data_IF_877831406227
#
_entry.id   IF_877831406227
#
_cell.length_a   1.000
_cell.length_b   1.000
_cell.length_c   1.000
_cell.angle_alpha   90.00
_cell.angle_beta   90.00
_cell.angle_gamma   90.00
#
_symmetry.space_group_name_H-M   'P 1'
#
loop_
_entity.id
_entity.type
_entity.pdbx_description
1 polymer ?
#
# COMPACT_ATOMS: atom_id res chain seq x y z
N UNK A 1 -11.67 -14.36 -13.64
CA UNK A 1 -10.75 -15.09 -12.34
C UNK A 1 -9.63 -14.54 -11.65
N UNK A 2 -9.35 -14.74 -11.15
CA UNK A 2 -8.63 -14.29 -10.19
C UNK A 2 -6.83 -14.97 -10.26
N UNK A 3 -6.87 -16.20 -11.12
CA UNK A 3 -5.61 -16.49 -11.73
C UNK A 3 -5.53 -16.22 -13.55
N UNK A 4 -4.41 -16.47 -13.56
CA UNK A 4 -4.28 -16.53 -14.87
C UNK A 4 -4.19 -18.24 -15.33
N UNK A 5 -3.76 -18.17 -16.88
CA UNK A 5 -3.85 -19.44 -16.94
C UNK A 5 -3.03 -20.48 -16.56
N UNK A 6 -1.44 -19.91 -16.13
CA UNK A 6 -0.79 -20.57 -15.49
C UNK A 6 -0.68 -21.00 -14.26
N UNK A 7 -1.76 -20.50 -13.65
CA UNK A 7 -2.48 -20.59 -11.60
C UNK A 7 -1.69 -19.20 -10.87
N UNK A 8 -1.04 -18.22 -11.92
CA UNK A 8 -0.91 -17.27 -10.97
C UNK A 8 -1.87 -16.37 -10.62
N UNK A 9 -1.73 -15.73 -9.56
CA UNK A 9 -2.50 -14.85 -8.80
C UNK A 9 -2.51 -13.31 -9.27
N UNK A 10 -3.45 -13.01 -9.90
CA UNK A 10 -3.53 -11.31 -10.53
C UNK A 10 -3.31 -10.80 -10.01
N UNK A 11 -3.36 -9.07 -10.05
CA UNK A 11 -3.13 -8.40 -9.13
C UNK A 11 -4.79 -8.29 -8.21
N UNK A 12 -6.07 -8.67 -9.00
CA UNK A 12 -7.02 -8.36 -8.27
C UNK A 12 -7.59 -9.11 -6.93
N UNK A 13 -6.64 -10.23 -6.98
CA UNK A 13 -6.65 -11.17 -6.15
C UNK A 13 -6.08 -10.22 -4.49
N UNK A 14 -4.81 -9.84 -4.53
CA UNK A 14 -4.73 -9.22 -3.64
C UNK A 14 -5.17 -7.62 -2.96
N UNK A 15 -5.80 -7.01 -4.13
CA UNK A 15 -7.06 -6.10 -3.84
C UNK A 15 -8.03 -7.00 -3.06
N UNK A 16 -8.42 -7.81 -3.26
CA UNK A 16 -9.96 -8.71 -3.38
C UNK A 16 -9.52 -9.12 -1.52
N UNK A 17 -8.28 -9.43 -1.10
CA UNK A 17 -8.13 -9.82 0.25
C UNK A 17 -7.79 -8.82 1.09
N UNK A 18 -7.16 -7.15 0.75
CA UNK A 18 -7.01 -6.25 1.47
C UNK A 18 -8.72 -5.81 1.83
N UNK A 19 -9.58 -5.92 0.72
CA UNK A 19 -10.80 -5.35 0.97
C UNK A 19 -11.79 -6.29 1.79
N UNK A 20 -11.45 -7.45 2.04
CA UNK A 20 -12.15 -8.61 3.24
C UNK A 20 -11.08 -8.76 4.35
N UNK A 21 -10.70 -7.11 4.54
CA UNK A 21 -9.90 -7.59 5.90
C UNK A 21 -11.68 -7.12 7.23
N UNK A 22 -11.52 -7.56 8.41
CA UNK A 22 -12.20 -7.60 9.41
C UNK A 22 -12.79 -5.52 9.64
N UNK A 23 -11.41 -5.05 9.86
CA UNK A 23 -11.22 -3.73 9.27
C UNK A 23 -11.10 -3.03 8.22
N UNK A 24 -11.35 -2.05 7.51
CA UNK A 24 -11.37 -1.12 6.45
C UNK A 24 -10.71 -0.01 6.85
N UNK A 25 -9.87 0.99 5.97
CA UNK A 25 -9.05 2.62 6.25
C UNK A 25 -10.09 2.58 4.83
N UNK A 26 -11.14 3.58 5.01
CA UNK A 26 -11.24 4.03 3.62
C UNK A 26 -11.71 5.44 3.51
N UNK A 27 -10.66 5.99 2.65
CA UNK A 27 -10.51 7.36 2.24
C UNK A 27 -11.66 7.92 1.14
N UNK A 28 -12.30 8.63 1.29
CA UNK A 28 -13.27 9.25 0.66
C UNK A 28 -13.77 10.77 0.24
N UNK A 29 -13.21 11.42 -0.74
CA UNK A 29 -13.59 13.06 -0.87
C UNK A 29 -14.73 12.49 -1.43
N UNK A 30 -15.69 13.99 -0.92
CA UNK A 30 -17.09 14.38 -1.04
C UNK A 30 -17.20 15.50 -0.51
N UNK A 31 -18.20 16.57 -1.07
CA UNK A 31 -18.26 17.75 -1.46
C UNK A 31 -17.26 18.92 -0.54
N UNK A 32 -16.25 18.85 -1.64
CA UNK A 32 -14.35 19.46 -1.13
C UNK A 32 -14.09 19.10 0.00
N UNK A 33 -13.97 17.77 0.03
CA UNK A 33 -13.60 17.27 1.94
C UNK A 33 -13.40 15.79 1.52
N UNK A 34 -12.15 15.80 2.44
CA UNK A 34 -11.44 13.98 2.80
C UNK A 34 -11.84 13.28 4.04
N UNK A 35 -12.57 12.79 3.97
CA UNK A 35 -13.56 11.64 4.90
C UNK A 35 -12.58 10.43 4.79
N UNK A 36 -12.38 10.05 5.99
CA UNK A 36 -11.85 8.92 6.62
C UNK A 36 -12.77 8.27 7.47
N UNK A 37 -13.40 7.39 6.58
CA UNK A 37 -14.54 5.98 7.06
C UNK A 37 -13.68 4.73 7.70
N UNK A 38 -14.24 4.36 8.69
CA UNK A 38 -13.82 3.11 9.61
C UNK A 38 -14.89 2.26 8.88
N UNK A 39 -14.74 1.20 8.38
CA UNK A 39 -15.63 0.08 8.07
C UNK A 39 -15.29 -0.92 9.12
N UNK A 40 -15.82 -1.77 9.73
CA UNK A 40 -15.69 -2.70 10.73
C UNK A 40 -17.05 -3.53 10.71
N UNK A 41 -16.24 -5.09 10.88
CA UNK A 41 -16.72 -5.80 10.18
C UNK A 41 -16.75 -7.18 11.86
N UNK A 42 -15.80 -6.82 12.79
CA UNK A 42 -15.72 -6.72 13.96
C UNK A 42 -16.90 -6.72 14.82
N UNK A 43 -16.84 -7.75 16.29
CA UNK A 43 -18.47 -7.87 16.82
C UNK A 43 -17.99 -7.75 18.01
N UNK A 44 -16.85 -6.61 18.19
CA UNK A 44 -16.50 -6.06 19.36
C UNK A 44 -16.04 -4.38 18.66
N UNK A 45 -16.10 -3.36 19.77
CA UNK A 45 -15.03 -1.86 19.38
C UNK A 45 -13.80 -2.00 19.28
N UNK A 46 -12.98 -1.75 19.12
CA UNK A 46 -11.64 -1.30 19.24
C UNK A 46 -11.48 0.09 18.72
N UNK A 47 -9.96 0.33 19.38
CA UNK A 47 -9.49 1.96 19.98
C UNK A 47 -8.24 1.88 19.23
N UNK A 48 -7.78 2.86 18.72
CA UNK A 48 -6.25 2.85 18.58
C UNK A 48 -5.97 4.30 17.52
N UNK A 49 -5.54 4.66 16.99
CA UNK A 49 -4.35 5.87 16.91
C UNK A 49 -4.43 5.72 15.12
N UNK A 50 -5.35 6.86 14.69
CA UNK A 50 -5.78 7.21 13.30
C UNK A 50 -4.12 8.49 12.93
N UNK A 51 -3.60 8.02 11.71
CA UNK A 51 -2.64 8.96 11.39
C UNK A 51 -2.76 9.28 10.17
N UNK A 52 -3.20 10.44 9.54
CA UNK A 52 -3.40 10.89 7.84
C UNK A 52 -2.22 11.60 7.64
N UNK A 53 -1.47 11.23 6.34
CA UNK A 53 -0.11 12.23 6.28
C UNK A 53 -0.34 12.02 4.96
N UNK A 54 -0.08 13.57 4.47
CA UNK A 54 0.08 14.18 3.68
C UNK A 54 1.71 13.41 2.78
N UNK A 55 1.74 13.37 1.78
CA UNK A 55 3.06 12.54 1.25
C UNK A 55 3.63 13.20 -0.20
N UNK A 56 4.79 14.01 0.02
CA UNK A 56 5.31 13.93 -1.44
C UNK A 56 5.71 13.06 -1.98
N UNK A 57 5.34 12.79 -3.39
CA UNK A 57 5.37 11.67 -4.38
C UNK A 57 7.00 11.44 -4.72
N UNK A 58 7.37 12.48 -4.59
CA UNK A 58 9.15 12.68 -5.27
C UNK A 58 10.02 12.38 -3.91
N UNK A 59 9.15 12.29 -2.97
CA UNK A 59 10.03 11.70 -1.37
C UNK A 59 11.15 12.69 -1.00
N UNK A 60 10.65 14.02 -1.21
CA UNK A 60 11.07 15.07 -0.42
C UNK A 60 10.61 15.18 0.82
N UNK A 61 9.61 14.99 1.23
CA UNK A 61 9.32 14.95 2.95
C UNK A 61 7.39 14.60 2.70
N UNK A 62 6.89 14.63 4.29
CA UNK A 62 5.51 15.29 4.84
C UNK A 62 5.52 16.51 4.32
N UNK A 63 3.90 16.83 3.75
CA UNK A 63 3.75 17.91 3.65
C UNK A 63 2.89 18.40 4.75
N UNK A 64 2.06 17.87 5.62
CA UNK A 64 1.26 17.51 6.20
C UNK A 64 0.80 16.48 7.33
N UNK A 65 0.77 16.38 8.51
CA UNK A 65 0.54 14.58 9.51
C UNK A 65 -0.82 15.43 10.21
N UNK A 66 -1.95 14.09 10.26
CA UNK A 66 -2.63 14.59 11.68
C UNK A 66 -2.80 13.79 12.25
N UNK A 67 -3.01 13.26 13.27
CA UNK A 67 -2.83 12.59 14.43
C UNK A 67 -4.09 12.40 15.31
N UNK A 68 -5.26 11.10 15.65
CA UNK A 68 -5.89 11.33 16.51
C UNK A 68 -5.99 9.77 16.96
N UNK A 69 -6.73 9.72 18.44
CA UNK A 69 -6.73 8.42 19.03
C UNK A 69 -8.81 8.64 18.91
N UNK A 70 -8.56 7.30 18.26
CA UNK A 70 -10.43 7.36 17.82
C UNK A 70 -10.86 5.70 18.83
N UNK A 71 -12.24 5.49 18.87
CA UNK A 71 -12.47 4.25 18.65
C UNK A 71 -13.87 4.04 17.86
N UNK A 72 -13.34 2.82 17.22
CA UNK A 72 -14.51 2.49 15.83
C UNK A 72 -15.41 1.32 16.40
N UNK A 73 -16.39 1.63 16.54
CA UNK A 73 -17.56 0.63 17.12
C UNK A 73 -17.38 -0.68 16.40
N UNK A 74 -18.28 -1.64 16.75
CA UNK A 74 -18.95 -3.31 16.36
C UNK A 74 -19.70 -2.94 15.11
N UNK A 75 -19.24 -3.65 14.30
CA UNK A 75 -20.37 -3.76 12.90
C UNK A 75 -20.94 -2.20 12.49
N UNK A 76 -19.36 -1.56 11.94
CA UNK A 76 -20.22 -0.30 11.58
C UNK A 76 -19.47 0.04 10.54
N UNK A 77 -20.28 0.96 9.68
CA UNK A 77 -19.06 2.07 8.88
C UNK A 77 -19.78 3.20 9.23
N UNK A 78 -18.47 4.56 9.45
CA UNK A 78 -18.24 5.29 10.37
C UNK A 78 -17.42 6.59 9.94
N UNK A 79 -17.58 7.63 9.79
CA UNK A 79 -17.00 8.55 9.54
C UNK A 79 -15.86 9.44 11.22
N UNK A 80 -14.45 8.70 10.61
CA UNK A 80 -13.69 8.94 11.87
C UNK A 80 -12.87 10.69 12.14
N UNK A 81 -13.10 10.86 10.61
CA UNK A 81 -12.04 12.08 10.42
C UNK A 81 -12.64 12.64 9.60
N UNK A 82 -12.40 14.14 9.47
CA UNK A 82 -12.47 15.11 7.86
C UNK A 82 -12.07 16.14 8.39
N UNK A 83 -11.31 16.76 6.71
CA UNK A 83 -10.63 18.14 6.73
C UNK A 83 -11.00 18.51 5.12
N UNK A 84 -10.99 19.64 5.05
CA UNK A 84 -11.42 20.02 3.64
C UNK A 84 -10.01 19.65 3.12
N UNK A 85 -10.10 19.88 1.26
CA UNK A 85 -9.30 19.48 0.50
C UNK A 85 -7.97 20.42 0.56
N UNK A 86 -8.59 21.64 0.09
CA UNK A 86 -7.39 22.82 0.55
C UNK A 86 -7.01 22.62 1.85
N UNK A 87 -7.42 22.04 3.33
CA UNK A 87 -6.74 21.80 4.69
C UNK A 87 -5.54 20.97 4.34
N UNK A 88 -6.20 19.45 3.93
CA UNK A 88 -5.57 18.78 3.29
C UNK A 88 -3.97 18.42 2.44
N UNK A 89 -4.02 19.61 1.24
CA UNK A 89 -3.03 19.72 0.81
C UNK A 89 -2.31 21.04 1.29
N UNK A 90 -2.40 21.53 1.98
CA UNK A 90 -1.57 22.49 2.50
C UNK A 90 -0.85 23.63 1.29
N UNK A 91 -1.43 24.04 0.57
CA UNK A 91 -0.37 25.10 -0.76
C UNK A 91 0.13 23.28 -1.98
N UNK A 92 -0.24 22.61 -1.43
CA UNK A 92 0.96 21.55 -2.33
C UNK A 92 -0.38 21.21 -3.80
N UNK A 93 0.01 20.64 -4.89
CA UNK A 93 -0.73 19.93 -5.87
C UNK A 93 -1.36 19.22 -5.95
N UNK A 94 -2.77 18.82 -5.76
CA UNK A 94 -3.28 17.50 -5.90
C UNK A 94 -2.49 16.18 -6.95
N UNK A 95 -1.83 16.65 -7.86
CA UNK A 95 -0.94 15.85 -8.44
C UNK A 95 0.42 15.24 -8.33
N UNK A 96 1.11 15.78 -6.91
CA UNK A 96 2.03 15.88 -6.39
C UNK A 96 2.45 15.52 -5.06
N UNK A 97 1.24 14.54 -4.41
CA UNK A 97 1.22 14.11 -3.24
C UNK A 97 0.48 12.94 -3.29
N UNK A 98 0.62 11.70 -2.43
CA UNK A 98 -0.16 10.79 -1.73
C UNK A 98 -0.51 11.40 -0.57
N UNK A 99 -1.93 10.37 0.08
CA UNK A 99 -2.70 10.76 1.06
C UNK A 99 -2.33 9.13 1.68
N UNK A 100 -1.73 8.91 2.60
CA UNK A 100 -1.41 7.75 3.49
C UNK A 100 -1.95 7.66 5.02
N UNK A 101 -3.18 6.57 5.06
CA UNK A 101 -4.21 6.55 6.33
C UNK A 101 -3.24 5.50 6.54
N UNK A 102 -3.09 5.74 8.18
CA UNK A 102 -2.45 4.73 9.07
C UNK A 102 -3.76 3.95 10.39
N UNK A 103 -4.39 3.18 10.46
CA UNK A 103 -5.44 3.08 11.21
C UNK A 103 -3.81 1.94 12.30
N UNK A 104 -3.59 2.09 13.62
CA UNK A 104 -3.01 1.42 14.28
C UNK A 104 -3.81 1.40 15.82
N UNK A 105 -4.03 -0.28 15.93
CA UNK A 105 -5.22 -0.44 17.26
C UNK A 105 -4.32 -0.73 18.41
N UNK A 106 -4.90 -1.23 19.04
CA UNK A 106 -4.22 -1.60 20.67
C UNK A 106 -3.25 -2.60 21.04
N UNK A 107 -3.78 -3.88 19.93
CA UNK A 107 -3.34 -4.33 19.69
C UNK A 107 -1.53 -5.09 18.68
N UNK A 108 -1.74 -3.34 18.41
CA UNK A 108 -0.46 -2.93 17.25
C UNK A 108 -0.22 -3.23 16.08
N UNK A 109 -1.65 -4.04 15.36
CA UNK A 109 -2.06 -4.33 14.01
C UNK A 109 -2.40 -3.48 13.58
N UNK A 110 -1.78 -2.99 12.18
CA UNK A 110 -1.82 -1.63 11.23
C UNK A 110 -2.77 -1.83 10.37
N UNK A 111 -3.51 -1.37 9.75
CA UNK A 111 -4.68 -1.23 8.55
C UNK A 111 -4.63 0.05 7.95
N UNK A 112 -3.80 0.13 6.48
CA UNK A 112 -3.36 1.29 5.86
C UNK A 112 -4.28 1.48 4.56
N UNK A 113 -4.67 2.55 4.21
CA UNK A 113 -4.92 2.90 2.52
C UNK A 113 -3.97 4.36 2.42
N UNK A 114 -3.98 4.35 0.76
CA UNK A 114 -3.03 5.76 -0.16
C UNK A 114 -4.30 6.02 -0.75
N UNK A 115 -4.28 7.12 -0.67
CA UNK A 115 -5.74 7.67 -1.15
C UNK A 115 -5.18 9.07 -2.47
N UNK A 116 -5.41 9.45 -3.48
CA UNK A 116 -4.73 10.65 -5.04
C UNK A 116 -6.17 11.06 -4.86
N UNK A 117 -5.88 12.40 -4.75
CA UNK A 117 -7.11 13.48 -4.96
C UNK A 117 -7.26 13.80 -6.39
N UNK A 118 -6.33 12.93 -7.67
CA UNK A 118 -5.76 13.68 -8.88
C UNK A 118 -6.12 11.91 -9.55
N UNK A 119 -6.21 11.74 -10.77
CA UNK A 119 -6.33 10.61 -11.61
C UNK A 119 -4.96 9.96 -11.81
N UNK A 120 -5.42 8.51 -12.34
CA UNK A 120 -3.50 8.35 -12.15
C UNK A 120 -3.04 8.65 -12.98
N UNK A 121 -3.71 9.30 -14.40
CA UNK A 121 -2.62 9.70 -15.42
C UNK A 121 -2.64 10.91 -15.77
N UNK A 122 -2.87 12.01 -14.24
CA UNK A 122 -2.50 13.33 -14.00
C UNK A 122 -1.34 13.39 -12.60
N UNK A 123 -1.01 12.07 -12.12
CA UNK A 123 -0.30 12.39 -11.15
C UNK A 123 1.49 12.41 -11.85
N UNK A 124 2.07 12.90 -10.85
CA UNK A 124 3.51 13.64 -10.88
C UNK A 124 4.23 12.48 -10.45
N UNK A 125 4.63 11.27 -10.80
CA UNK A 125 5.18 10.38 -10.17
C UNK A 125 6.95 10.27 -11.04
N UNK A 126 7.78 10.63 -9.40
CA UNK A 126 9.53 10.18 -9.82
C UNK A 126 9.51 9.10 -9.98
N UNK A 127 10.81 9.13 -11.09
CA UNK A 127 11.22 7.86 -11.10
C UNK A 127 12.04 6.80 -9.96
N UNK A 128 10.96 5.56 -9.71
CA UNK A 128 11.46 5.10 -8.53
C UNK A 128 12.44 3.59 -9.13
N UNK A 129 13.59 4.23 -8.32
CA UNK A 129 14.60 3.42 -8.12
C UNK A 129 14.51 2.16 -6.71
N UNK A 130 13.45 0.55 -7.12
CA UNK A 130 13.07 -0.13 -5.86
C UNK A 130 14.54 -0.81 -5.43
N UNK A 131 14.87 -0.63 -4.45
CA UNK A 131 16.18 -1.56 -3.82
C UNK A 131 15.25 -2.70 -3.18
N UNK A 132 15.95 -4.00 -3.47
CA UNK A 132 15.43 -5.03 -3.27
C UNK A 132 16.98 -5.99 -2.67
N UNK A 133 16.04 -6.15 -1.53
CA UNK A 133 17.00 -7.31 -0.59
C UNK A 133 16.04 -8.52 0.05
N UNK A 134 17.31 -9.68 -0.15
CA UNK A 134 16.05 -11.37 0.13
C UNK A 134 17.16 -11.88 1.29
N UNK A 135 16.62 -12.45 2.05
CA UNK A 135 16.99 -13.37 3.24
C UNK A 135 16.02 -14.83 2.79
N UNK A 136 17.07 -16.03 2.92
CA UNK A 136 16.51 -17.39 3.14
C UNK A 136 15.91 -17.53 4.19
N UNK A 137 14.39 -18.37 4.06
CA UNK A 137 13.94 -18.60 5.34
C UNK A 137 13.36 -20.07 5.07
N UNK A 138 12.80 -21.05 5.59
CA UNK A 138 11.86 -22.19 5.47
C UNK A 138 11.04 -22.01 4.51
N UNK A 139 11.04 -22.71 3.43
CA UNK A 139 9.99 -22.89 2.05
C UNK A 139 10.61 -22.11 1.47
N UNK A 140 11.31 -20.46 2.01
CA UNK A 140 11.52 -19.77 0.51
C UNK A 140 12.58 -18.62 1.17
N UNK A 141 11.60 -17.36 0.83
CA UNK A 141 12.27 -16.06 0.74
C UNK A 141 11.66 -15.05 1.60
N UNK A 142 12.64 -14.32 2.57
CA UNK A 142 11.73 -12.84 2.86
C UNK A 142 12.31 -11.74 1.59
N UNK A 143 11.73 -11.26 1.19
CA UNK A 143 12.09 -10.24 0.42
C UNK A 143 11.60 -8.56 0.92
N UNK A 144 12.63 -7.57 0.89
CA UNK A 144 12.29 -6.35 1.75
C UNK A 144 12.69 -5.44 0.39
N UNK A 145 11.51 -4.73 -0.10
CA UNK A 145 11.76 -3.77 -0.95
C UNK A 145 11.74 -2.50 -0.36
N UNK A 146 12.51 -1.80 -0.81
CA UNK A 146 12.87 0.04 -0.35
C UNK A 146 12.70 0.57 -1.65
N UNK A 147 12.52 2.08 -1.22
CA UNK A 147 12.44 3.42 -2.15
C UNK A 147 12.29 4.64 -1.53
N UNK A 148 13.29 5.71 -2.04
CA UNK A 148 13.48 7.07 -1.95
C UNK A 148 12.39 8.06 -1.94
N UNK A 149 11.46 7.73 -2.96
CA UNK A 149 10.58 8.30 -3.97
C UNK A 149 9.13 7.55 -3.60
N UNK A 150 8.03 7.79 -4.08
CA UNK A 150 6.28 6.82 -3.61
C UNK A 150 6.67 6.36 -5.23
N UNK A 151 6.87 4.66 -4.57
CA UNK A 151 6.60 3.60 -5.82
C UNK A 151 5.27 3.25 -5.80
N UNK A 152 4.05 2.97 -6.93
CA UNK A 152 3.07 2.88 -6.70
C UNK A 152 3.75 1.62 -7.57
N UNK A 153 2.41 0.38 -7.14
CA UNK A 153 1.89 -0.76 -7.63
C UNK A 153 3.10 -1.59 -7.78
N UNK A 154 3.70 -1.68 -7.40
CA UNK A 154 4.81 -2.40 -7.24
C UNK A 154 4.41 -4.11 -7.12
N UNK A 155 5.55 -4.82 -8.14
CA UNK A 155 4.47 -6.07 -7.83
C UNK A 155 6.27 -6.67 -8.11
N UNK A 156 6.31 -8.43 -7.82
CA UNK A 156 7.27 -9.21 -8.05
C UNK A 156 6.82 -10.34 -8.58
N UNK A 157 7.83 -10.86 -9.19
CA UNK A 157 7.60 -11.86 -10.27
C UNK A 157 8.80 -13.19 -10.37
N UNK A 158 8.64 -13.85 -10.79
CA UNK A 158 10.26 -14.87 -10.77
C UNK A 158 9.91 -15.07 -12.11
N UNK A 159 11.12 -15.20 -13.25
CA UNK A 159 11.59 -15.19 -14.20
C UNK A 159 11.13 -16.84 -14.83
N UNK A 160 10.12 -17.18 -15.41
CA UNK A 160 10.28 -18.70 -15.90
C UNK A 160 8.88 -19.32 -15.41
N UNK A 161 8.78 -20.29 -15.88
CA UNK A 161 7.18 -21.25 -15.50
C UNK A 161 8.26 -21.96 -13.76
N UNK A 162 7.93 -20.81 -12.96
CA UNK A 162 8.47 -21.38 -11.69
C UNK A 162 7.30 -21.87 -10.56
N UNK A 163 6.98 -22.79 -10.21
CA UNK A 163 5.91 -22.66 -8.53
C UNK A 163 6.31 -21.74 -7.87
N UNK A 164 5.59 -20.35 -7.69
CA UNK A 164 5.39 -19.71 -6.46
C UNK A 164 4.54 -19.36 -6.01
N UNK A 165 4.70 -18.92 -4.68
CA UNK A 165 3.11 -18.28 -3.72
C UNK A 165 4.24 -16.96 -3.45
N UNK A 166 3.52 -15.83 -3.93
CA UNK A 166 3.84 -14.35 -2.86
C UNK A 166 2.78 -13.97 -2.18
N UNK A 167 3.59 -13.61 -0.65
CA UNK A 167 2.28 -13.50 0.10
C UNK A 167 1.69 -11.98 0.21
N UNK A 168 2.19 -10.79 -0.50
CA UNK A 168 1.69 -9.73 -0.86
C UNK A 168 2.29 -9.39 -2.41
N UNK A 169 1.44 -8.74 -3.18
CA UNK A 169 2.16 -8.31 -4.26
C UNK A 169 1.22 -6.76 -4.85
N UNK A 170 1.63 -6.37 -5.92
CA UNK A 170 1.11 -5.10 -6.26
C UNK A 170 1.14 -3.59 -4.90
N UNK A 171 1.74 -3.78 -4.63
CA UNK A 171 1.95 -2.91 -2.91
C UNK A 171 2.48 -1.34 -3.62
N UNK A 172 2.01 -0.76 -2.69
CA UNK A 172 2.55 1.17 -2.73
C UNK A 172 3.40 1.04 -1.95
N UNK A 173 4.62 1.53 -2.11
CA UNK A 173 6.14 1.51 -1.49
C UNK A 173 6.21 3.25 -1.18
N UNK A 174 5.72 3.59 0.03
CA UNK A 174 6.02 5.10 0.87
C UNK A 174 7.81 4.90 0.74
N UNK A 175 7.96 6.22 0.62
CA UNK A 175 9.32 6.82 0.91
C UNK A 175 9.87 6.50 2.18
N UNK A 176 11.15 5.74 2.39
CA UNK A 176 11.64 5.39 3.45
C UNK A 176 11.00 4.26 4.70
N UNK A 177 10.05 3.73 4.11
CA UNK A 177 9.28 2.82 4.76
C UNK A 177 9.37 1.32 4.16
N UNK A 178 10.25 0.48 4.15
CA UNK A 178 10.59 -0.64 3.60
C UNK A 178 9.30 -1.44 3.67
N UNK A 179 8.88 -2.72 2.62
CA UNK A 179 7.69 -3.57 2.66
C UNK A 179 8.74 -4.77 2.70
N UNK A 180 8.40 -5.93 3.36
CA UNK A 180 8.80 -7.55 3.61
C UNK A 180 7.77 -8.39 3.10
N UNK A 181 7.49 -9.07 2.15
CA UNK A 181 6.70 -10.09 1.30
C UNK A 181 7.68 -11.48 1.45
N UNK A 182 6.82 -12.36 1.95
CA UNK A 182 7.44 -13.62 1.63
C UNK A 182 7.33 -14.36 0.56
N UNK A 183 8.30 -15.27 -0.07
CA UNK A 183 8.21 -15.70 -1.36
C UNK A 183 8.82 -17.17 -1.58
N UNK A 184 7.23 -18.26 -1.54
CA UNK A 184 7.34 -19.73 -1.31
C UNK A 184 8.04 -20.48 -2.46
N UNK A 185 9.04 -20.94 -2.59
CA UNK A 185 9.87 -21.48 -3.81
C UNK A 185 10.98 -22.48 -3.30
N UNK A 186 11.10 -23.38 -3.89
CA UNK A 186 12.23 -24.48 -4.18
C UNK A 186 13.72 -23.81 -4.84
N UNK A 187 13.61 -22.58 -5.35
CA UNK A 187 14.93 -22.29 -5.98
C UNK A 187 16.33 -22.00 -4.81
N UNK A 188 17.08 -22.50 -4.81
CA UNK A 188 18.16 -22.32 -4.80
C UNK A 188 18.93 -20.75 -4.74
N UNK A 189 19.30 -19.80 -3.94
CA UNK A 189 19.57 -18.75 -3.66
C UNK A 189 19.86 -17.96 -4.79
N UNK A 190 20.97 -18.69 -5.24
CA UNK A 190 21.44 -17.68 -6.64
C UNK A 190 21.02 -17.96 -8.27
N UNK A 191 19.75 -18.97 -7.76
CA UNK A 191 18.62 -19.13 -9.25
C UNK A 191 18.01 -18.08 -8.42
N UNK A 192 17.39 -17.55 -7.21
CA UNK A 192 16.47 -17.18 -7.26
C UNK A 192 16.46 -15.36 -7.19
N UNK A 193 17.50 -15.59 -6.84
CA UNK A 193 18.41 -13.80 -7.22
C UNK A 193 18.72 -13.02 -8.56
N UNK A 194 18.78 -14.53 -9.49
CA UNK A 194 18.81 -14.41 -10.97
C UNK A 194 17.18 -13.97 -11.48
N UNK A 195 16.39 -14.73 -11.13
CA UNK A 195 14.94 -14.92 -11.63
C UNK A 195 13.85 -13.38 -10.90
N UNK A 196 14.36 -13.38 -9.69
CA UNK A 196 13.55 -12.35 -9.16
C UNK A 196 13.43 -10.50 -9.48
N UNK A 197 12.28 -10.32 -10.41
CA UNK A 197 11.92 -9.04 -10.51
C UNK A 197 11.08 -8.23 -10.02
N UNK A 198 11.20 -7.12 -9.92
CA UNK A 198 10.62 -6.36 -9.23
C UNK A 198 10.37 -4.96 -10.18
N UNK A 199 9.13 -5.06 -10.78
CA UNK A 199 8.61 -3.74 -11.32
C UNK A 199 7.50 -2.87 -11.00
N UNK A 200 7.50 -1.71 -11.21
CA UNK A 200 6.28 -0.86 -10.81
C UNK A 200 5.79 -0.27 -11.78
N UNK A 201 3.84 0.37 -11.17
CA UNK A 201 3.40 0.81 -12.42
C UNK A 201 4.08 2.19 -12.86
N UNK A 202 4.47 2.67 -11.80
CA UNK A 202 5.78 4.26 -13.09
C UNK A 202 6.60 3.58 -14.09
N UNK A 203 7.26 2.47 -14.04
CA UNK A 203 8.02 1.84 -14.83
C UNK A 203 7.17 1.76 -16.68
N UNK A 204 5.81 1.76 -16.33
CA UNK A 204 4.87 1.22 -17.33
C UNK A 204 4.55 2.48 -18.13
N UNK A 205 4.58 3.29 -17.39
CA UNK A 205 4.33 4.77 -18.10
C UNK A 205 4.78 5.59 -19.06
N UNK A 206 6.59 5.26 -18.84
CA UNK A 206 7.01 6.08 -19.92
C UNK A 206 7.41 4.91 -21.24
N UNK A 207 6.53 4.54 -21.49
CA UNK A 207 6.97 3.47 -22.91
C UNK A 207 5.86 3.88 -23.89
#
# INVERSE_FOLDING_TARGET
SSRDYYGRWKAQHYFTVKSFADLLVSPIEKENALQIYMVSDRLKSTSGKLTVCVLRLDGSGVVKEFKKQITVPANTSTVVWKETVDGVLNGEKKEDVVIHVLYKDKTGTEYTNNYFLAKQKDMHYAEARINKDFVPTEGGYEVTLSCDVFARGVFLSLQGDIDNFISDNYMDILPGKPVTVKVTTELPSLQFAKRLQVDSFSDAVEQ
#
